data_IF_679512162765
#
_entry.id   IF_679512162765
#
_cell.length_a   1.000
_cell.length_b   1.000
_cell.length_c   1.000
_cell.angle_alpha   90.00
_cell.angle_beta   90.00
_cell.angle_gamma   90.00
#
_symmetry.space_group_name_H-M   'P 1'
#
loop_
_entity.id
_entity.type
_entity.pdbx_description
1 polymer ?
#
# COMPACT_ATOMS: atom_id res chain seq x y z
N UNK A 1 8.61 22.09 -9.31
CA UNK A 1 9.39 21.58 -8.41
C UNK A 1 7.69 20.63 -7.96
N UNK A 2 7.75 19.34 -8.37
CA UNK A 2 6.67 18.84 -8.44
C UNK A 2 6.68 17.77 -6.67
N UNK A 3 5.68 17.94 -6.33
CA UNK A 3 5.51 17.52 -4.68
C UNK A 3 5.21 15.81 -4.62
N UNK A 4 4.85 14.85 -3.93
CA UNK A 4 3.77 14.36 -3.35
C UNK A 4 2.28 14.58 -3.33
N UNK A 5 1.73 14.75 -4.47
CA UNK A 5 -0.04 14.90 -4.15
C UNK A 5 -0.68 13.44 -3.72
N UNK A 6 -1.03 13.74 -1.43
CA UNK A 6 -1.49 13.13 -1.36
C UNK A 6 -2.81 13.18 -1.10
N UNK A 7 -3.57 13.82 -2.22
CA UNK A 7 -4.91 14.02 -1.73
C UNK A 7 -5.63 13.46 -3.09
N UNK A 8 -6.70 12.17 -2.66
CA UNK A 8 -7.64 11.55 -4.11
C UNK A 8 -7.10 11.90 -5.09
N UNK A 9 -6.72 11.65 -6.17
CA UNK A 9 -6.77 12.71 -7.27
C UNK A 9 -7.38 11.18 -8.26
N UNK A 10 -8.07 10.22 -8.01
CA UNK A 10 -9.03 8.98 -8.68
C UNK A 10 -10.16 9.96 -8.46
N UNK A 11 -10.41 9.41 -10.06
CA UNK A 11 -11.69 10.05 -10.50
C UNK A 11 -12.89 8.76 -9.84
N UNK A 12 -12.62 7.74 -9.75
CA UNK A 12 -13.04 6.77 -9.03
C UNK A 12 -12.41 5.65 -8.15
N UNK A 13 -12.20 6.42 -7.40
CA UNK A 13 -11.48 5.28 -5.74
C UNK A 13 -11.96 3.94 -5.65
N UNK A 14 -13.45 3.89 -5.85
CA UNK A 14 -14.05 2.64 -5.49
C UNK A 14 -13.75 1.44 -6.43
N UNK A 15 -14.01 1.98 -7.81
CA UNK A 15 -13.73 1.29 -9.06
C UNK A 15 -12.58 0.49 -9.31
N UNK A 16 -11.24 1.98 -8.94
CA UNK A 16 -9.42 1.17 -8.49
C UNK A 16 -9.39 0.17 -7.66
N UNK A 17 -10.32 -0.01 -6.23
CA UNK A 17 -10.34 -1.00 -5.18
C UNK A 17 -11.36 -2.16 -5.44
N UNK A 18 -12.08 -2.22 -6.46
CA UNK A 18 -13.06 -3.25 -7.21
C UNK A 18 -11.94 -3.83 -7.97
N UNK A 19 -11.39 -3.57 -8.41
CA UNK A 19 -10.36 -4.04 -9.73
C UNK A 19 -8.87 -4.93 -9.16
N UNK A 20 -8.52 -4.11 -7.91
CA UNK A 20 -7.21 -4.42 -7.46
C UNK A 20 -7.93 -5.78 -6.67
N UNK A 21 -9.02 -5.57 -5.90
CA UNK A 21 -8.91 -6.85 -5.10
C UNK A 21 -9.53 -7.85 -5.95
N UNK A 22 -10.19 -7.75 -7.18
CA UNK A 22 -10.73 -8.95 -8.22
C UNK A 22 -9.21 -9.48 -8.84
N UNK A 23 -8.34 -8.79 -8.89
CA UNK A 23 -6.95 -9.40 -9.65
C UNK A 23 -6.25 -10.50 -8.30
N UNK A 24 -6.35 -10.25 -7.00
CA UNK A 24 -5.66 -10.77 -5.94
C UNK A 24 -6.50 -11.91 -5.85
N UNK A 25 -8.15 -11.88 -5.85
CA UNK A 25 -8.90 -12.89 -4.97
C UNK A 25 -8.67 -14.17 -5.45
N UNK A 26 -8.07 -14.48 -6.73
CA UNK A 26 -7.65 -16.25 -6.53
C UNK A 26 -6.37 -16.52 -6.60
N UNK A 27 -5.51 -15.99 -5.77
CA UNK A 27 -4.04 -15.53 -5.79
C UNK A 27 -3.61 -16.20 -4.71
N UNK A 28 -2.62 -16.90 -4.28
CA UNK A 28 -1.70 -17.03 -3.08
C UNK A 28 -0.80 -15.43 -2.78
N UNK A 29 -0.90 -15.42 -1.79
CA UNK A 29 0.05 -14.14 -1.16
C UNK A 29 1.06 -13.76 -1.68
N UNK A 30 1.79 -14.96 -1.99
CA UNK A 30 3.09 -14.85 -2.73
C UNK A 30 3.07 -13.93 -4.44
N UNK A 31 2.13 -14.81 -4.89
CA UNK A 31 1.64 -13.70 -6.10
C UNK A 31 1.26 -12.52 -6.54
N UNK A 32 0.18 -12.09 -5.07
CA UNK A 32 -0.08 -10.79 -4.75
C UNK A 32 1.15 -9.88 -4.59
N UNK A 33 1.73 -10.43 -3.77
CA UNK A 33 3.07 -9.37 -3.54
C UNK A 33 3.78 -9.48 -4.90
N UNK A 34 4.04 -10.27 -5.71
CA UNK A 34 4.69 -9.91 -7.17
C UNK A 34 4.07 -8.77 -7.71
N UNK A 35 2.54 -9.17 -8.00
CA UNK A 35 1.64 -7.82 -8.88
C UNK A 35 1.62 -6.88 -8.18
N UNK A 36 1.66 -6.35 -6.63
CA UNK A 36 1.91 -5.50 -5.95
C UNK A 36 3.50 -4.84 -6.62
N UNK A 37 4.59 -5.91 -6.22
CA UNK A 37 5.56 -4.89 -6.13
C UNK A 37 5.88 -5.01 -8.32
N UNK A 38 5.40 -5.52 -9.11
CA UNK A 38 5.30 -5.07 -10.49
C UNK A 38 3.84 -3.21 -10.49
N UNK A 39 3.06 -3.38 -9.92
CA UNK A 39 2.28 -2.45 -10.31
C UNK A 39 2.92 -1.23 -9.95
N UNK A 40 3.79 -1.51 -8.53
CA UNK A 40 4.53 -0.19 -7.70
C UNK A 40 5.66 0.45 -9.11
N UNK A 41 6.18 -0.65 -9.57
CA UNK A 41 7.06 0.08 -10.73
C UNK A 41 6.31 0.51 -12.18
N UNK A 42 5.71 -0.26 -12.06
CA UNK A 42 4.51 0.74 -13.61
C UNK A 42 4.14 1.87 -12.87
N UNK A 43 3.84 2.19 -11.91
CA UNK A 43 3.61 3.91 -11.17
C UNK A 43 4.70 4.58 -11.07
N UNK A 44 5.97 3.99 -10.70
CA UNK A 44 7.14 4.66 -10.65
C UNK A 44 7.26 5.12 -11.50
N UNK A 45 6.93 4.27 -12.72
CA UNK A 45 7.73 4.22 -14.51
C UNK A 45 7.03 5.81 -14.87
N UNK A 46 5.28 5.64 -14.95
CA UNK A 46 4.43 6.67 -14.99
C UNK A 46 4.42 8.15 -14.24
N UNK A 47 4.71 7.98 -13.06
CA UNK A 47 4.89 9.26 -12.63
C UNK A 47 6.25 9.92 -12.95
N UNK A 48 7.64 9.37 -13.37
CA UNK A 48 8.93 9.54 -13.80
C UNK A 48 9.53 10.58 -13.18
N UNK A 49 9.35 10.84 -12.00
CA UNK A 49 9.93 12.09 -11.38
C UNK A 49 10.32 11.69 -9.77
N UNK A 50 12.22 11.81 -9.77
CA UNK A 50 12.60 10.78 -8.88
C UNK A 50 12.46 11.75 -7.55
N UNK A 51 12.16 12.94 -7.35
CA UNK A 51 12.15 13.83 -5.94
C UNK A 51 10.89 13.19 -5.46
N UNK A 52 9.79 12.73 -6.11
CA UNK A 52 8.34 12.72 -5.87
C UNK A 52 8.34 11.35 -5.34
N UNK A 53 8.81 10.16 -6.09
CA UNK A 53 9.32 8.71 -5.71
C UNK A 53 10.31 8.43 -4.70
N UNK A 54 11.25 9.33 -4.38
CA UNK A 54 12.08 9.51 -2.90
C UNK A 54 11.21 9.69 -1.82
N UNK A 55 10.34 10.83 -1.97
CA UNK A 55 9.19 11.42 -1.06
C UNK A 55 8.13 10.51 -0.64
N UNK A 56 7.67 9.71 -2.02
CA UNK A 56 6.81 8.60 -1.27
C UNK A 56 7.42 7.56 -0.84
N UNK A 57 8.58 6.86 -1.16
CA UNK A 57 9.31 5.69 -0.39
C UNK A 57 9.44 6.29 1.46
N UNK A 58 9.67 7.30 1.39
CA UNK A 58 10.19 8.12 2.91
C UNK A 58 8.60 7.98 3.66
N UNK A 59 7.72 8.68 3.42
CA UNK A 59 6.14 8.55 3.92
C UNK A 59 5.78 6.93 3.85
N UNK A 60 5.97 5.81 2.67
CA UNK A 60 5.65 4.41 2.86
C UNK A 60 6.53 3.97 4.18
N UNK A 61 7.98 3.89 4.03
CA UNK A 61 8.32 3.53 4.99
C UNK A 61 8.25 3.95 7.06
N UNK A 62 7.73 5.13 6.79
CA UNK A 62 7.10 5.98 8.39
C UNK A 62 5.67 5.35 8.34
N UNK A 63 4.86 4.47 7.55
CA UNK A 63 3.50 3.95 7.78
C UNK A 63 3.71 2.67 8.21
N UNK A 64 5.06 1.98 7.57
CA UNK A 64 4.96 0.63 8.12
C UNK A 64 5.65 0.00 9.09
N UNK A 65 6.10 0.92 10.08
CA UNK A 65 5.64 1.00 11.38
C UNK A 65 4.76 0.14 12.25
N UNK A 66 4.83 -1.16 12.47
CA UNK A 66 3.56 -1.52 13.03
C UNK A 66 2.98 -0.70 14.27
N UNK A 67 2.21 -0.63 14.54
CA UNK A 67 1.34 -0.26 15.85
C UNK A 67 1.90 -1.10 16.87
N UNK A 68 2.51 -0.85 18.54
CA UNK A 68 2.82 -2.50 19.00
C UNK A 68 1.20 -2.41 19.01
N UNK A 69 1.26 -3.83 18.76
CA UNK A 69 -0.11 -4.54 19.14
C UNK A 69 -0.07 -5.16 20.26
N UNK A 70 -0.78 -4.45 21.12
CA UNK A 70 -0.99 -4.44 22.71
C UNK A 70 -2.32 -5.16 23.01
N UNK A 71 -2.44 -6.24 22.48
CA UNK A 71 -3.94 -6.87 22.36
C UNK A 71 -3.45 -8.15 22.23
N UNK A 72 -2.73 -9.04 23.29
CA UNK A 72 -2.53 -10.51 23.32
C UNK A 72 -2.17 -10.57 24.82
N UNK A 73 -2.56 -9.95 25.84
CA UNK A 73 -2.08 -9.88 27.84
C UNK A 73 -3.36 -9.86 28.59
N UNK A 74 -4.96 -9.99 27.69
CA UNK A 74 -6.37 -9.72 28.54
C UNK A 74 -7.08 -10.83 28.29
N UNK A 75 -6.74 -12.07 27.77
CA UNK A 75 -7.44 -13.44 27.99
C UNK A 75 -6.93 -14.84 28.63
N UNK A 76 -5.74 -14.48 29.51
CA UNK A 76 -5.06 -15.68 30.42
C UNK A 76 -5.37 -14.85 31.69
N UNK A 77 -6.79 -14.74 31.99
CA UNK A 77 -8.14 -14.65 32.94
C UNK A 77 -9.29 -15.56 32.76
N UNK A 78 -9.42 -17.20 33.09
CA UNK A 78 -11.05 -17.68 33.02
C UNK A 78 -10.83 -18.27 31.99
N UNK A 79 -10.27 -19.36 31.62
CA UNK A 79 -10.91 -20.89 32.33
C UNK A 79 -10.01 -21.92 32.14
#
# INVERSE_FOLDING_TARGET
>A
MPRLELNPNFSDPDAFYAALTEVHRERSEESSERINARLILLLANHVGDQQVLEEALAIAGQAAEPAPTRSQSAQQEQH
#
